data_IF_528953483137
#
_entry.id   IF_528953483137
#
_cell.length_a   1.000
_cell.length_b   1.000
_cell.length_c   1.000
_cell.angle_alpha   90.00
_cell.angle_beta   90.00
_cell.angle_gamma   90.00
#
_symmetry.space_group_name_H-M   'P 1'
#
loop_
_entity.id
_entity.type
_entity.pdbx_description
1 polymer ?
#
# COMPACT_ATOMS: atom_id res chain seq x y z
N UNK A 1 -6.00 -12.44 -2.39
CA UNK A 1 -7.06 -12.86 -3.41
C UNK A 1 -7.68 -14.11 -2.95
N UNK A 2 -6.54 -15.26 -3.15
CA UNK A 2 -6.95 -16.38 -3.04
C UNK A 2 -7.75 -17.07 -2.02
N UNK A 3 -7.64 -16.27 -0.51
CA UNK A 3 -8.68 -16.93 0.61
C UNK A 3 -10.03 -16.39 0.34
N UNK A 4 -10.06 -14.73 -0.16
CA UNK A 4 -11.88 -14.35 -0.47
C UNK A 4 -11.91 -15.13 -1.57
N UNK A 5 -11.21 -16.01 -3.04
CA UNK A 5 -11.89 -16.56 -3.59
C UNK A 5 -12.30 -17.69 -3.19
N UNK A 6 -11.76 -18.73 -2.74
CA UNK A 6 -12.28 -19.98 -1.74
C UNK A 6 -12.91 -19.64 -0.84
N UNK A 7 -13.71 -18.23 -0.09
CA UNK A 7 -14.93 -18.28 0.55
C UNK A 7 -16.30 -18.64 -0.56
N UNK A 8 -15.75 -18.26 -1.81
CA UNK A 8 -16.89 -17.95 -2.60
C UNK A 8 -17.24 -19.16 -3.82
N UNK A 9 -16.27 -20.07 -3.59
CA UNK A 9 -15.62 -21.68 -4.44
C UNK A 9 -16.49 -22.48 -3.05
N UNK A 10 -16.46 -22.54 -2.20
CA UNK A 10 -16.82 -23.78 -1.19
C UNK A 10 -18.33 -23.51 -1.28
N UNK A 11 -19.22 -24.68 -1.64
CA UNK A 11 -20.55 -24.25 -1.40
C UNK A 11 -21.23 -24.18 0.37
N UNK A 12 -20.30 -25.32 0.85
CA UNK A 12 -20.30 -25.27 2.39
C UNK A 12 -20.28 -23.74 3.40
N UNK A 13 -19.19 -22.63 2.71
CA UNK A 13 -19.14 -21.55 3.05
C UNK A 13 -20.14 -20.61 2.97
N UNK A 14 -20.78 -20.65 2.07
CA UNK A 14 -22.21 -19.63 1.37
C UNK A 14 -23.15 -19.98 2.44
N UNK A 15 -24.13 -19.11 2.56
CA UNK A 15 -25.43 -19.47 3.18
C UNK A 15 -26.16 -20.13 1.83
N UNK A 16 -27.43 -20.47 2.19
CA UNK A 16 -28.26 -21.29 0.94
C UNK A 16 -29.13 -19.93 0.15
N UNK A 17 -29.17 -20.09 -0.74
CA UNK A 17 -29.56 -18.92 -1.82
C UNK A 17 -31.13 -19.16 -1.09
N UNK A 18 -31.20 -17.73 -1.09
CA UNK A 18 -33.09 -17.49 -0.77
C UNK A 18 -34.21 -17.53 -2.06
N UNK A 19 -34.47 -18.48 -1.95
CA UNK A 19 -35.98 -18.26 -3.16
C UNK A 19 -37.03 -17.54 -2.53
N UNK A 20 -37.29 -16.62 -2.88
CA UNK A 20 -38.00 -15.51 -2.53
C UNK A 20 -39.34 -15.92 -3.33
N UNK A 21 -39.98 -16.68 -2.48
CA UNK A 21 -41.58 -17.23 -2.35
C UNK A 21 -42.46 -15.91 -2.14
N UNK A 22 -43.05 -15.43 -2.82
CA UNK A 22 -44.07 -14.27 -2.50
C UNK A 22 -44.76 -14.68 -1.03
N UNK A 23 -44.72 -13.50 -0.12
CA UNK A 23 -45.26 -13.42 1.36
C UNK A 23 -44.50 -13.73 2.74
N UNK A 24 -43.52 -13.00 3.00
CA UNK A 24 -42.83 -12.50 4.32
C UNK A 24 -41.56 -13.65 4.88
N UNK A 25 -40.84 -12.49 5.00
CA UNK A 25 -39.46 -13.46 5.88
C UNK A 25 -38.88 -14.17 4.60
N UNK A 26 -37.88 -13.92 4.03
CA UNK A 26 -36.33 -14.99 3.55
C UNK A 26 -36.10 -15.53 5.04
N UNK A 27 -36.56 -16.78 4.87
CA UNK A 27 -36.55 -17.76 6.55
C UNK A 27 -34.51 -17.86 5.90
N UNK A 28 -33.86 -17.06 5.35
CA UNK A 28 -32.59 -17.02 5.14
C UNK A 28 -32.05 -17.67 6.46
N UNK A 29 -31.26 -18.82 6.42
CA UNK A 29 -30.71 -19.35 7.68
C UNK A 29 -29.38 -18.15 7.06
N UNK A 30 -29.27 -17.38 8.31
CA UNK A 30 -28.63 -16.04 8.91
C UNK A 30 -26.69 -17.18 8.31
N UNK A 31 -26.17 -15.89 7.93
CA UNK A 31 -25.23 -16.66 8.06
C UNK A 31 -24.16 -16.44 9.20
N UNK A 32 -23.73 -18.36 9.38
CA UNK A 32 -23.21 -18.40 10.68
C UNK A 32 -22.33 -17.39 10.73
N UNK A 33 -21.76 -17.74 12.42
CA UNK A 33 -20.91 -16.51 12.87
C UNK A 33 -19.52 -17.01 12.18
N UNK A 34 -19.43 -18.13 11.72
CA UNK A 34 -17.96 -18.62 11.36
C UNK A 34 -17.89 -18.16 9.89
N UNK A 35 -18.86 -18.24 9.31
CA UNK A 35 -18.80 -17.33 7.76
C UNK A 35 -18.52 -16.33 7.96
N UNK A 36 -18.80 -15.41 8.66
CA UNK A 36 -18.68 -13.95 8.43
C UNK A 36 -17.74 -13.58 9.43
N UNK A 37 -16.99 -14.57 10.40
CA UNK A 37 -15.95 -14.75 10.79
C UNK A 37 -14.61 -14.69 9.65
N UNK A 38 -14.70 -16.08 9.08
CA UNK A 38 -14.30 -15.91 7.66
C UNK A 38 -14.12 -14.98 6.86
N UNK A 39 -15.07 -14.74 6.30
CA UNK A 39 -15.28 -13.56 5.42
C UNK A 39 -14.36 -11.91 5.93
N UNK A 40 -14.38 -11.39 6.80
CA UNK A 40 -13.81 -10.46 7.52
C UNK A 40 -12.58 -10.78 7.45
N UNK A 41 -12.05 -12.17 8.11
CA UNK A 41 -10.54 -12.23 7.89
C UNK A 41 -10.05 -12.34 7.03
N UNK A 42 -10.60 -12.53 5.48
CA UNK A 42 -10.71 -12.80 4.07
C UNK A 42 -10.55 -11.28 3.61
N UNK A 43 -11.30 -10.30 4.02
CA UNK A 43 -10.68 -9.14 3.34
C UNK A 43 -9.95 -8.32 4.70
N UNK A 44 -9.63 -8.73 5.49
CA UNK A 44 -8.56 -7.97 6.65
C UNK A 44 -7.14 -8.54 5.73
N UNK A 45 -6.71 -9.83 5.50
CA UNK A 45 -5.28 -10.30 4.75
C UNK A 45 -5.53 -9.67 3.10
N UNK A 46 -6.66 -8.82 2.18
CA UNK A 46 -6.42 -8.37 2.00
C UNK A 46 -6.33 -7.42 1.69
N UNK A 47 -6.58 -7.01 2.64
CA UNK A 47 -6.52 -5.04 3.25
C UNK A 47 -5.37 -4.66 2.95
N UNK A 48 -5.05 -5.28 4.02
CA UNK A 48 -3.06 -5.80 4.52
C UNK A 48 -1.78 -5.73 3.16
N UNK A 49 -2.33 -7.18 2.42
CA UNK A 49 -1.31 -7.36 1.89
C UNK A 49 -1.57 -6.45 0.24
N UNK A 50 -2.88 -5.28 -0.34
CA UNK A 50 -3.18 -4.99 -1.04
C UNK A 50 -2.05 -3.54 -0.65
N UNK A 51 -1.94 -3.08 0.56
CA UNK A 51 -2.00 -1.64 0.91
C UNK A 51 0.38 -1.95 1.29
N UNK A 52 0.06 -3.25 1.54
CA UNK A 52 1.85 -3.09 1.65
C UNK A 52 2.80 -3.33 0.22
N UNK A 53 1.63 -4.47 -0.64
CA UNK A 53 2.49 -4.37 -2.04
C UNK A 53 2.89 -2.79 -3.16
N UNK A 54 1.54 -2.00 -2.82
CA UNK A 54 1.79 -0.51 -3.78
C UNK A 54 2.72 -0.04 -3.26
N UNK A 55 3.23 0.60 -2.10
CA UNK A 55 4.41 1.46 -2.12
C UNK A 55 5.68 0.79 -2.04
N UNK A 56 5.53 -0.39 -2.03
CA UNK A 56 6.95 -1.07 -2.12
C UNK A 56 7.17 -1.33 -3.66
N UNK A 57 6.26 -1.65 -4.23
CA UNK A 57 6.46 -2.22 -5.82
C UNK A 57 7.17 -1.02 -6.75
N UNK A 58 6.35 0.30 -6.25
CA UNK A 58 6.91 1.65 -7.24
C UNK A 58 8.44 1.69 -6.97
N UNK A 59 8.69 1.93 -5.88
CA UNK A 59 10.08 1.83 -5.21
C UNK A 59 11.02 1.14 -5.39
N UNK A 60 10.72 -0.03 -5.29
CA UNK A 60 11.39 -1.66 -5.91
C UNK A 60 12.19 -1.44 -6.84
N UNK A 61 10.65 -0.88 -8.56
CA UNK A 61 10.56 -0.80 -10.02
C UNK A 61 11.73 0.41 -10.11
N UNK A 62 11.20 1.60 -9.06
CA UNK A 62 12.72 2.63 -9.75
C UNK A 62 14.12 2.45 -9.14
N UNK A 63 14.52 1.12 -8.31
CA UNK A 63 15.60 0.68 -8.11
C UNK A 63 16.50 0.22 -8.58
N UNK A 64 15.51 -0.42 -9.35
CA UNK A 64 16.20 -1.51 -10.51
C UNK A 64 16.61 -0.59 -11.65
N UNK A 65 16.15 0.65 -12.06
CA UNK A 65 16.46 1.47 -13.09
C UNK A 65 16.85 2.79 -12.91
N UNK A 66 17.05 3.12 -11.33
CA UNK A 66 18.29 4.07 -10.95
C UNK A 66 19.96 3.83 -11.01
N UNK A 67 20.40 3.91 -12.41
CA UNK A 67 21.63 3.83 -12.53
C UNK A 67 22.92 5.51 -12.71
N UNK A 68 23.20 5.66 -11.27
CA UNK A 68 23.57 7.11 -11.44
C UNK A 68 24.84 7.20 -12.42
N UNK A 69 25.12 6.24 -13.09
CA UNK A 69 26.69 6.19 -14.01
C UNK A 69 25.99 6.42 -15.98
N UNK A 70 24.67 6.37 -15.44
CA UNK A 70 24.26 6.95 -16.91
C UNK A 70 23.41 8.02 -16.78
N UNK A 71 24.18 9.26 -17.94
CA UNK A 71 23.44 10.31 -18.49
C UNK A 71 22.47 10.66 -18.36
N UNK A 72 21.24 9.28 -18.90
CA UNK A 72 20.01 9.67 -19.37
C UNK A 72 19.05 9.20 -17.89
N UNK A 73 19.49 9.20 -16.61
CA UNK A 73 19.06 8.37 -15.77
C UNK A 73 17.46 8.63 -15.31
N UNK A 74 17.76 10.34 -15.76
CA UNK A 74 16.66 10.85 -15.36
C UNK A 74 15.48 10.79 -15.80
N UNK A 75 15.14 10.82 -17.21
CA UNK A 75 14.80 10.34 -18.70
C UNK A 75 14.09 8.90 -18.16
N UNK A 76 14.92 8.07 -18.35
CA UNK A 76 14.77 6.77 -18.22
C UNK A 76 13.43 6.68 -16.55
N UNK A 77 13.81 7.00 -15.80
CA UNK A 77 13.01 7.62 -14.88
C UNK A 77 11.69 7.90 -14.61
N UNK A 78 11.71 9.16 -15.52
CA UNK A 78 10.35 9.71 -15.27
C UNK A 78 9.18 8.92 -16.74
N UNK A 79 10.19 8.56 -17.61
CA UNK A 79 9.42 7.38 -18.94
C UNK A 79 8.39 6.43 -18.05
N UNK A 80 9.57 5.96 -16.79
CA UNK A 80 8.85 4.80 -16.23
C UNK A 80 7.55 5.00 -15.06
N UNK A 81 8.41 6.15 -14.32
CA UNK A 81 6.90 6.66 -13.38
C UNK A 81 6.07 6.96 -14.49
N UNK A 82 5.97 7.87 -15.82
CA UNK A 82 5.37 8.06 -16.99
C UNK A 82 4.17 6.61 -17.16
N UNK A 83 4.49 5.88 -17.61
CA UNK A 83 4.47 4.29 -18.37
C UNK A 83 3.83 3.98 -17.20
N UNK A 84 3.87 4.08 -15.41
CA UNK A 84 3.78 3.44 -14.39
C UNK A 84 2.32 3.98 -14.23
N UNK A 85 1.91 4.94 -13.99
CA UNK A 85 0.76 5.53 -14.27
C UNK A 85 -0.26 5.69 -14.66
N UNK A 86 0.14 5.40 -16.07
CA UNK A 86 -0.97 5.27 -17.60
C UNK A 86 -1.14 3.92 -17.28
N UNK A 87 -0.34 3.03 -17.31
CA UNK A 87 -0.86 1.60 -17.24
C UNK A 87 -1.78 1.73 -16.18
N UNK A 88 -1.19 1.57 -14.63
CA UNK A 88 -1.90 1.90 -13.55
C UNK A 88 -3.00 2.57 -13.71
N UNK A 89 -3.37 3.48 -14.29
CA UNK A 89 -4.67 4.47 -14.69
C UNK A 89 -6.05 3.24 -15.91
N UNK A 90 -4.88 2.82 -16.57
CA UNK A 90 -6.04 2.08 -17.64
C UNK A 90 -6.73 0.45 -16.88
N UNK A 91 -5.81 -0.14 -15.78
CA UNK A 91 -5.50 -0.90 -15.06
C UNK A 91 -7.44 -0.85 -13.88
N UNK A 92 -7.15 0.26 -13.67
CA UNK A 92 -8.85 0.73 -12.44
C UNK A 92 -9.45 0.92 -13.52
N UNK A 93 -9.71 1.48 -14.64
CA UNK A 93 -10.70 1.77 -16.09
C UNK A 93 -11.31 0.27 -15.94
N UNK A 94 -10.54 -0.75 -16.24
CA UNK A 94 -10.68 -2.12 -16.73
C UNK A 94 -11.45 -2.68 -15.32
N UNK A 95 -10.92 -2.34 -14.56
CA UNK A 95 -11.50 -3.19 -12.96
C UNK A 95 -12.98 -2.31 -12.85
N UNK A 96 -13.30 -0.92 -12.82
CA UNK A 96 -14.30 -0.59 -12.62
C UNK A 96 -15.18 -1.09 -13.65
N UNK A 97 -14.64 -1.57 -14.84
CA UNK A 97 -15.53 -1.93 -16.29
C UNK A 97 -16.00 -3.13 -16.26
N UNK A 98 -14.93 -3.84 -16.65
CA UNK A 98 -15.25 -5.36 -16.99
C UNK A 98 -15.48 -6.30 -15.67
N UNK A 99 -14.38 -5.96 -14.90
CA UNK A 99 -14.51 -6.50 -13.40
C UNK A 99 -15.56 -6.45 -12.86
N UNK A 100 -16.02 -5.21 -12.86
CA UNK A 100 -17.42 -4.97 -12.42
C UNK A 100 -18.79 -5.69 -13.09
N UNK A 101 -18.82 -5.58 -14.44
CA UNK A 101 -19.71 -6.36 -15.54
C UNK A 101 -19.40 -7.95 -15.26
N UNK A 102 -18.55 -8.37 -15.18
CA UNK A 102 -18.07 -9.69 -14.83
C UNK A 102 -18.38 -10.15 -13.43
N UNK A 103 -18.77 -9.53 -12.26
CA UNK A 103 -18.45 -9.87 -10.66
C UNK A 103 -20.70 -9.51 -11.20
N UNK A 104 -21.22 -8.69 -11.82
CA UNK A 104 -22.34 -8.85 -11.90
C UNK A 104 -23.52 -9.67 -12.62
N UNK A 105 -22.55 -9.77 -13.78
CA UNK A 105 -23.41 -11.29 -14.48
C UNK A 105 -23.12 -12.50 -14.44
N UNK A 106 -22.06 -12.37 -14.41
CA UNK A 106 -20.86 -13.80 -14.11
C UNK A 106 -20.75 -14.40 -12.26
N UNK A 107 -21.41 -13.68 -11.81
CA UNK A 107 -21.26 -13.82 -10.09
C UNK A 107 -20.03 -13.60 -9.21
N UNK A 108 -20.20 -13.42 -8.05
CA UNK A 108 -18.73 -13.60 -7.27
C UNK A 108 -17.57 -14.54 -7.36
N UNK A 109 -18.30 -15.59 -7.87
CA UNK A 109 -17.35 -16.95 -8.04
C UNK A 109 -16.63 -16.46 -9.30
N UNK A 110 -16.44 -15.98 -10.61
CA UNK A 110 -15.74 -15.61 -11.48
C UNK A 110 -15.08 -14.72 -11.31
N UNK A 111 -15.60 -12.95 -10.52
CA UNK A 111 -15.18 -11.97 -10.39
C UNK A 111 -14.45 -12.18 -9.12
N UNK A 112 -14.01 -12.78 -8.36
CA UNK A 112 -12.84 -12.91 -7.41
C UNK A 112 -11.67 -14.57 -7.97
N UNK A 113 -12.50 -15.18 -9.18
CA UNK A 113 -11.64 -15.96 -9.95
C UNK A 113 -10.49 -15.20 -10.86
N UNK A 114 -10.82 -14.00 -11.58
CA UNK A 114 -10.00 -13.51 -12.38
C UNK A 114 -9.19 -12.94 -11.42
N UNK A 115 -9.29 -11.99 -10.78
CA UNK A 115 -8.01 -11.47 -9.66
C UNK A 115 -6.71 -12.37 -9.63
N UNK A 116 -7.45 -13.44 -8.17
CA UNK A 116 -7.15 -14.34 -7.88
C UNK A 116 -5.88 -15.67 -9.12
N UNK A 117 -6.15 -16.04 -10.16
CA UNK A 117 -5.84 -16.25 -11.15
C UNK A 117 -4.71 -15.13 -11.88
N UNK A 118 -4.39 -13.97 -12.27
CA UNK A 118 -3.67 -13.08 -12.57
C UNK A 118 -2.63 -12.92 -11.55
N UNK A 119 -3.13 -12.92 -9.71
CA UNK A 119 -2.11 -12.70 -9.24
C UNK A 119 -1.26 -13.82 -8.52
N UNK A 120 -1.78 -14.96 -8.70
CA UNK A 120 -1.24 -16.39 -8.42
C UNK A 120 0.33 -16.31 -9.19
N UNK A 121 0.07 -16.33 -10.39
CA UNK A 121 1.32 -16.40 -11.14
C UNK A 121 2.23 -15.70 -11.77
N UNK A 122 1.52 -14.23 -11.15
CA UNK A 122 2.20 -12.74 -11.13
C UNK A 122 3.50 -12.68 -10.17
N UNK A 123 2.76 -13.26 -8.98
CA UNK A 123 3.81 -13.83 -7.55
C UNK A 123 4.71 -14.45 -7.63
N UNK A 124 4.32 -15.92 -8.28
CA UNK A 124 5.23 -16.87 -8.65
C UNK A 124 6.65 -16.27 -9.76
N UNK A 125 5.92 -15.67 -10.90
CA UNK A 125 7.24 -15.24 -11.71
C UNK A 125 8.14 -14.03 -10.78
N UNK A 126 7.58 -13.09 -10.06
CA UNK A 126 8.29 -12.36 -9.18
C UNK A 126 9.58 -12.68 -8.82
N UNK A 127 9.06 -14.39 -7.75
CA UNK A 127 10.11 -14.87 -7.26
C UNK A 127 10.53 -15.86 -7.57
N UNK A 128 10.21 -16.14 -8.85
CA UNK A 128 11.53 -16.74 -9.61
C UNK A 128 12.67 -16.04 -10.71
N UNK A 129 12.31 -14.62 -10.71
CA UNK A 129 12.89 -13.44 -11.22
C UNK A 129 13.51 -12.82 -9.95
N UNK A 130 13.95 -13.42 -8.71
CA UNK A 130 14.40 -12.75 -7.66
C UNK A 130 16.20 -12.98 -8.08
N UNK A 131 16.80 -13.75 -8.57
CA UNK A 131 17.94 -13.26 -8.78
C UNK A 131 18.13 -12.26 -10.05
N UNK A 132 17.30 -12.13 -10.70
CA UNK A 132 17.57 -11.14 -11.76
C UNK A 132 17.71 -9.60 -10.95
N UNK A 133 17.42 -9.23 -10.23
CA UNK A 133 16.80 -7.91 -9.65
C UNK A 133 18.30 -7.28 -8.96
N UNK A 134 18.23 -6.21 -8.88
CA UNK A 134 18.87 -5.36 -7.96
C UNK A 134 18.95 -5.53 -6.63
N UNK A 135 19.41 -6.29 -5.64
CA UNK A 135 19.28 -5.57 -4.23
C UNK A 135 20.05 -4.84 -3.68
N UNK A 136 19.23 -3.58 -3.47
CA UNK A 136 19.73 -2.70 -2.68
C UNK A 136 19.92 -3.16 -1.08
N UNK A 137 20.93 -2.58 -0.51
CA UNK A 137 20.87 -2.79 1.12
C UNK A 137 19.79 -2.14 1.80
N UNK A 138 19.25 -2.53 2.68
CA UNK A 138 18.76 -1.78 3.82
C UNK A 138 19.02 -0.57 4.08
N UNK A 139 18.51 0.78 4.12
CA UNK A 139 18.73 2.02 4.06
C UNK A 139 18.06 2.03 5.60
N UNK A 140 19.02 3.06 6.53
CA UNK A 140 18.57 3.25 8.06
C UNK A 140 16.59 3.54 7.98
N UNK A 141 15.71 2.68 9.28
CA UNK A 141 14.59 2.74 9.32
C UNK A 141 14.23 4.15 9.23
N UNK A 142 13.42 4.90 8.50
CA UNK A 142 12.72 6.22 8.55
C UNK A 142 11.74 6.64 9.84
N UNK A 143 11.22 5.53 10.39
CA UNK A 143 10.64 5.33 11.84
C UNK A 143 11.38 5.31 13.11
N UNK A 144 12.46 4.95 12.92
CA UNK A 144 13.87 5.03 14.11
C UNK A 144 13.68 6.34 14.00
N UNK A 145 14.19 7.24 13.31
CA UNK A 145 14.58 8.42 12.81
C UNK A 145 13.45 9.91 13.31
N UNK A 146 11.93 9.30 12.63
CA UNK A 146 10.87 9.73 13.33
C UNK A 146 10.60 9.83 14.80
N UNK A 147 10.85 8.50 15.32
CA UNK A 147 10.44 8.43 17.07
C UNK A 147 11.56 9.18 17.61
N UNK A 148 12.95 9.02 17.23
CA UNK A 148 13.88 9.89 17.91
C UNK A 148 13.65 11.24 18.18
N UNK A 149 13.08 11.83 16.60
CA UNK A 149 12.74 13.24 16.98
C UNK A 149 12.03 13.48 17.51
N UNK A 150 10.35 12.75 17.74
CA UNK A 150 9.54 12.85 18.52
C UNK A 150 9.80 12.86 19.66
N UNK A 151 10.93 11.54 20.52
CA UNK A 151 11.40 11.59 21.69
C UNK A 151 12.19 12.85 22.36
N UNK A 152 13.14 13.45 21.61
CA UNK A 152 13.99 13.99 21.70
C UNK A 152 13.38 15.68 21.71
N UNK A 153 12.24 15.82 20.99
CA UNK A 153 11.46 17.44 21.24
C UNK A 153 11.03 17.05 22.29
N UNK A 154 10.30 16.12 22.80
CA UNK A 154 9.05 15.85 23.75
C UNK A 154 10.25 16.13 24.99
N UNK A 155 11.51 15.52 25.12
CA UNK A 155 12.59 15.06 26.18
C UNK A 155 13.23 16.73 26.56
N UNK A 156 13.64 17.10 25.23
CA UNK A 156 14.16 18.91 25.19
C UNK A 156 13.11 19.91 25.41
N UNK A 157 11.51 19.49 25.33
CA UNK A 157 11.13 20.57 25.48
C UNK A 157 10.86 21.38 26.92
N UNK A 158 12.04 21.39 27.75
CA UNK A 158 12.21 22.06 28.48
C UNK A 158 13.11 22.65 29.26
N UNK A 159 13.91 22.46 27.56
CA UNK A 159 15.20 23.34 27.89
C UNK A 159 14.93 24.82 27.04
N UNK A 160 15.73 25.76 28.06
CA UNK A 160 15.92 27.10 27.37
C UNK A 160 16.96 27.09 25.97
N UNK A 161 16.11 27.88 25.55
CA UNK A 161 16.86 28.06 24.08
C UNK A 161 18.13 28.92 24.30
N UNK A 162 18.92 28.60 23.73
CA UNK A 162 20.51 29.10 23.44
C UNK A 162 19.68 30.77 23.20
N UNK A 163 20.53 31.40 24.18
CA UNK A 163 20.12 33.05 23.91
C UNK A 163 20.91 33.21 22.30
N UNK A 164 20.94 34.44 21.67
CA UNK A 164 21.42 34.73 20.64
C UNK A 164 22.68 35.19 20.88
N UNK A 165 23.37 35.22 21.67
CA UNK A 165 24.78 35.66 21.95
C UNK A 165 25.64 34.12 22.26
N UNK A 166 24.74 32.80 22.22
CA UNK A 166 25.58 31.90 22.54
C UNK A 166 25.85 30.83 20.76
N UNK A 167 27.00 31.56 20.49
CA UNK A 167 27.37 31.33 18.91
C UNK A 167 27.43 29.29 18.40
N UNK A 168 27.17 28.85 19.71
CA UNK A 168 26.38 26.77 20.04
C UNK A 168 25.46 26.56 19.43
N UNK A 169 24.37 27.38 19.37
CA UNK A 169 23.10 27.22 19.32
C UNK A 169 22.18 27.33 18.01
N UNK A 170 23.13 27.75 16.94
CA UNK A 170 22.37 28.13 16.09
C UNK A 170 22.55 27.76 14.58
N UNK A 171 21.95 27.12 13.97
CA UNK A 171 21.65 26.37 12.92
C UNK A 171 21.44 26.66 11.62
N UNK A 172 22.70 26.46 10.74
CA UNK A 172 23.05 26.88 9.52
C UNK A 172 21.88 26.76 8.49
N UNK A 173 21.20 28.42 7.86
CA UNK A 173 20.12 28.25 7.06
C UNK A 173 20.68 29.31 5.58
N UNK A 174 21.69 28.35 5.02
CA UNK A 174 22.33 28.57 3.75
C UNK A 174 23.10 29.68 4.59
N UNK A 175 24.66 30.09 3.41
CA UNK A 175 25.57 30.60 3.30
C UNK A 175 25.43 32.50 3.82
N UNK A 176 23.86 32.78 3.03
CA UNK A 176 24.09 34.22 3.41
C UNK A 176 22.50 34.29 4.33
N UNK A 177 22.11 34.00 5.07
CA UNK A 177 20.56 33.79 5.43
C UNK A 177 21.17 34.61 7.58
N UNK A 178 20.87 35.69 8.01
CA UNK A 178 20.64 35.81 8.97
C UNK A 178 20.37 34.74 10.41
N UNK A 179 21.16 35.45 11.23
CA UNK A 179 21.44 34.17 12.15
C UNK A 179 19.81 34.27 13.21
N UNK A 180 18.57 33.23 12.39
CA UNK A 180 17.73 33.23 13.58
C UNK A 180 17.84 32.61 14.34
N UNK A 181 17.41 32.55 16.06
CA UNK A 181 17.27 32.03 16.89
C UNK A 181 15.66 31.24 16.85
N UNK A 182 15.42 30.11 17.69
CA UNK A 182 14.02 30.17 17.70
C UNK A 182 13.67 30.18 18.61
N UNK A 183 11.95 31.08 18.13
CA UNK A 183 11.30 32.11 18.31
C UNK A 183 10.34 31.25 19.26
N UNK A 184 10.27 32.47 20.71
CA UNK A 184 9.32 31.71 22.15
C UNK A 184 8.16 31.31 21.64
N UNK A 185 7.41 32.04 20.42
CA UNK A 185 5.99 32.56 19.64
C UNK A 185 5.36 30.43 19.33
N UNK A 186 6.23 30.08 19.14
CA UNK A 186 6.05 28.58 18.47
C UNK A 186 5.83 27.42 20.02
N UNK A 187 5.66 28.22 20.93
CA UNK A 187 4.90 27.33 22.50
C UNK A 187 3.59 27.10 22.56
#
# INVERSE_FOLDING_TARGET
MMVLWLTVMLPQVKPSPCVVSTVTKCSSTAATSSQLALLYFAFALRSIGSRGIRPCSLAFGADQLDNKENPKNERVLESFFGWYYASSSVAVLIAFTVIVYIQDHLGWRIGFGVPAILMLPAGILFVLASPLYVKRNATESLFTGLAQVAVSAYVNRKLMLPGQNDSYGCYYHLNDSELKAPSDKLR
#
